data_IF_654313309259
#
_entry.id   IF_654313309259
#
_cell.length_a   1.000
_cell.length_b   1.000
_cell.length_c   1.000
_cell.angle_alpha   90.00
_cell.angle_beta   90.00
_cell.angle_gamma   90.00
#
_symmetry.space_group_name_H-M   'P 1'
#
loop_
_entity.id
_entity.type
_entity.pdbx_description
1 polymer ?
#
# COMPACT_ATOMS: atom_id res chain seq x y z
N UNK A 1 -18.28 -5.67 14.38
CA UNK A 1 -16.68 -4.67 14.50
C UNK A 1 -15.96 -5.80 15.16
N UNK A 2 -15.19 -6.41 14.05
CA UNK A 2 -13.96 -6.79 14.58
C UNK A 2 -12.92 -6.44 15.19
N UNK A 3 -12.23 -6.08 16.15
CA UNK A 3 -10.69 -5.58 16.65
C UNK A 3 -9.90 -6.20 16.49
N UNK A 4 -8.79 -5.77 15.30
CA UNK A 4 -7.93 -6.47 14.34
C UNK A 4 -7.24 -6.47 15.32
N UNK A 5 -6.70 -8.24 15.48
CA UNK A 5 -5.31 -8.22 16.45
C UNK A 5 -4.39 -7.92 15.70
N UNK A 6 -3.80 -7.51 16.69
CA UNK A 6 -2.22 -6.98 16.25
C UNK A 6 -1.36 -8.13 15.65
N UNK A 7 -1.63 -9.33 15.69
CA UNK A 7 -1.23 -10.66 15.21
C UNK A 7 -2.04 -11.10 13.58
N UNK A 8 -2.63 -10.26 13.13
CA UNK A 8 -3.00 -10.45 11.65
C UNK A 8 -2.41 -9.11 10.45
N UNK A 9 -1.42 -8.64 10.99
CA UNK A 9 -0.95 -7.78 9.92
C UNK A 9 0.29 -8.51 10.07
N UNK A 10 0.59 -9.26 8.32
CA UNK A 10 1.26 -9.88 7.59
C UNK A 10 2.45 -8.46 7.87
N UNK A 11 3.58 -9.56 7.53
CA UNK A 11 5.08 -9.30 7.97
C UNK A 11 5.39 -7.91 6.46
N UNK A 12 4.58 -7.93 5.67
CA UNK A 12 4.19 -7.19 4.28
C UNK A 12 4.03 -5.88 4.73
N UNK A 13 2.37 -5.93 5.32
CA UNK A 13 2.00 -4.39 6.23
C UNK A 13 2.47 -3.80 6.47
N UNK A 14 3.52 -4.36 7.81
CA UNK A 14 4.49 -3.82 8.96
C UNK A 14 5.55 -3.25 7.56
N UNK A 15 6.11 -3.81 6.76
CA UNK A 15 7.29 -3.15 6.27
C UNK A 15 6.80 -1.90 5.81
N UNK A 16 5.11 -2.18 5.23
CA UNK A 16 5.28 -0.93 4.00
C UNK A 16 4.60 0.00 5.04
N UNK A 17 3.80 0.05 6.27
CA UNK A 17 3.76 0.64 7.35
C UNK A 17 5.64 1.63 7.72
N UNK A 18 6.67 1.17 7.75
CA UNK A 18 7.75 1.40 8.23
C UNK A 18 8.10 1.84 7.11
N UNK A 19 8.00 2.05 5.90
CA UNK A 19 8.10 3.19 4.87
C UNK A 19 7.36 4.25 4.80
N UNK A 20 6.13 4.02 4.81
CA UNK A 20 5.57 4.99 5.06
C UNK A 20 5.91 6.05 5.93
N UNK A 21 6.22 5.19 7.43
CA UNK A 21 6.64 6.33 8.53
C UNK A 21 7.92 7.25 7.79
N UNK A 22 9.07 6.38 7.41
CA UNK A 22 10.56 6.70 7.29
C UNK A 22 10.19 8.01 5.90
N UNK A 23 9.17 8.01 5.05
CA UNK A 23 8.80 9.19 4.26
C UNK A 23 7.88 10.40 4.85
N UNK A 24 7.55 10.02 5.90
CA UNK A 24 6.26 11.08 6.23
C UNK A 24 5.32 11.07 6.00
N UNK A 25 4.33 9.89 5.33
CA UNK A 25 3.36 9.19 5.84
C UNK A 25 2.60 8.69 6.97
N UNK A 26 1.51 9.42 7.11
CA UNK A 26 0.50 8.73 8.20
C UNK A 26 -0.57 8.51 8.18
N UNK A 27 -0.59 7.44 7.09
CA UNK A 27 -2.13 7.13 6.48
C UNK A 27 -2.51 5.65 6.96
N UNK A 28 -3.51 5.35 6.78
CA UNK A 28 -4.09 4.09 7.61
C UNK A 28 -4.03 3.01 6.18
N UNK A 29 -3.23 1.76 6.15
CA UNK A 29 -3.81 1.46 5.22
C UNK A 29 -5.18 0.05 5.12
N UNK A 30 -6.13 0.38 4.05
CA UNK A 30 -7.15 -0.16 3.64
C UNK A 30 -6.93 -1.57 2.85
N UNK A 31 -6.21 -1.17 1.94
CA UNK A 31 -5.91 -2.51 1.34
C UNK A 31 -4.72 -2.62 0.49
N UNK A 32 -3.61 -3.48 -0.12
CA UNK A 32 -2.80 -3.30 -0.95
C UNK A 32 -2.55 -4.71 -1.77
N UNK A 33 -1.79 -4.28 -2.95
CA UNK A 33 -1.85 -5.08 -3.94
C UNK A 33 -0.25 -5.43 -4.63
N UNK A 34 0.51 -6.24 -4.58
CA UNK A 34 1.58 -6.65 -4.83
C UNK A 34 1.65 -6.43 -6.88
N UNK A 35 1.93 -5.68 -7.20
CA UNK A 35 2.54 -5.46 -8.59
C UNK A 35 3.01 -6.00 -9.49
N UNK A 36 4.19 -6.20 -8.73
CA UNK A 36 5.64 -6.36 -9.40
C UNK A 36 6.65 -7.38 -8.37
N UNK A 37 7.11 -8.62 -8.69
CA UNK A 37 7.98 -9.03 -7.70
C UNK A 37 9.32 -9.36 -8.42
N UNK A 38 10.61 -8.34 -8.49
CA UNK A 38 11.63 -8.82 -9.34
C UNK A 38 12.27 -9.65 -8.45
N UNK A 39 12.30 -10.88 -8.11
CA UNK A 39 13.06 -11.80 -7.65
C UNK A 39 13.62 -11.68 -5.66
N UNK A 40 12.53 -11.12 -5.65
CA UNK A 40 12.28 -10.44 -4.00
C UNK A 40 13.45 -9.61 -3.62
N UNK A 41 14.00 -8.94 -4.60
CA UNK A 41 14.90 -8.20 -4.43
C UNK A 41 13.99 -6.55 -4.45
N UNK A 42 13.47 -6.25 -4.96
CA UNK A 42 12.45 -5.17 -5.12
C UNK A 42 10.64 -5.85 -5.41
N UNK A 43 9.35 -5.54 -4.76
CA UNK A 43 8.62 -5.78 -4.34
C UNK A 43 8.29 -4.62 -4.96
N UNK A 44 7.22 -4.03 -5.64
CA UNK A 44 6.28 -2.90 -5.79
C UNK A 44 5.03 -3.44 -5.72
N UNK A 45 4.45 -2.56 -4.32
CA UNK A 45 3.08 -2.38 -4.24
C UNK A 45 2.24 -1.08 -4.59
N UNK A 46 0.97 -1.36 -4.93
CA UNK A 46 -0.12 -0.20 -4.82
C UNK A 46 -0.42 -0.15 -3.50
N UNK A 47 -1.00 0.66 -2.86
CA UNK A 47 -1.50 0.75 -1.08
C UNK A 47 -2.71 1.69 -1.91
N UNK A 48 -4.02 1.30 -1.12
CA UNK A 48 -4.72 2.04 -1.08
C UNK A 48 -5.41 2.23 0.31
N UNK A 49 -5.49 3.67 1.12
CA UNK A 49 -5.33 3.81 2.63
C UNK A 49 -6.61 4.07 3.05
N UNK A 50 -7.26 4.64 4.01
CA UNK A 50 -8.84 4.36 4.72
C UNK A 50 -9.32 5.78 3.80
N UNK A 51 -8.58 6.52 3.88
CA UNK A 51 -9.02 7.85 3.04
C UNK A 51 -9.12 8.18 1.50
N UNK A 52 -8.77 7.06 1.20
CA UNK A 52 -9.11 6.29 -0.63
C UNK A 52 -7.77 6.84 -1.39
N UNK A 53 -6.65 7.44 -1.10
CA UNK A 53 -5.61 8.19 -1.21
C UNK A 53 -4.77 6.74 -1.96
N UNK A 54 -4.11 6.47 -3.12
CA UNK A 54 -3.32 5.72 -3.88
C UNK A 54 -1.88 5.73 -3.67
N UNK A 55 -1.38 5.15 -3.01
CA UNK A 55 0.00 5.26 -2.97
C UNK A 55 1.09 4.34 -3.71
N UNK A 56 1.93 4.34 -4.48
CA UNK A 56 3.00 3.54 -5.25
C UNK A 56 4.25 3.59 -4.78
N UNK A 57 4.67 2.51 -4.28
CA UNK A 57 5.81 2.58 -3.44
C UNK A 57 6.59 0.95 -3.43
N UNK A 58 7.74 0.94 -3.20
CA UNK A 58 8.77 -0.22 -3.11
C UNK A 58 9.04 -0.86 -1.92
N UNK A 59 9.29 -2.50 -1.33
CA UNK A 59 9.90 -2.64 -0.43
C UNK A 59 11.21 -3.16 -1.04
N UNK A 60 12.17 -2.39 -0.68
CA UNK A 60 13.44 -3.19 -1.32
C UNK A 60 14.74 -3.17 -0.31
N UNK A 61 16.07 -2.97 -0.49
CA UNK A 61 17.07 -2.66 0.25
C UNK A 61 17.11 -1.14 -0.09
N UNK A 62 16.37 -0.43 -0.51
CA UNK A 62 16.34 0.96 -0.63
C UNK A 62 15.19 1.21 -0.55
N UNK A 63 13.88 1.13 0.22
CA UNK A 63 12.59 1.47 0.06
C UNK A 63 12.13 2.61 -0.33
N UNK A 64 11.01 3.26 -0.77
CA UNK A 64 11.22 4.65 -1.72
C UNK A 64 9.03 4.36 -2.19
N UNK A 65 8.39 5.96 -1.44
CA UNK A 65 7.38 6.21 -1.78
C UNK A 65 7.44 6.86 -3.69
N UNK A 66 6.90 6.56 -4.78
CA UNK A 66 7.15 6.94 -5.87
C UNK A 66 6.37 8.06 -6.29
N UNK A 67 4.99 7.72 -6.13
CA UNK A 67 3.65 8.25 -6.19
C UNK A 67 2.31 8.55 -4.99
N UNK A 68 2.13 9.22 -5.06
CA UNK A 68 0.79 9.66 -4.01
C UNK A 68 -0.64 9.76 -5.09
N UNK A 69 -1.54 9.65 -4.71
CA UNK A 69 -2.80 9.92 -5.34
C UNK A 69 -3.79 10.15 -4.89
N UNK A 70 -4.07 11.05 -4.79
CA UNK A 70 -5.52 11.86 -3.56
C UNK A 70 -6.47 11.98 -4.73
N UNK A 71 -7.52 12.11 -3.95
CA UNK A 71 -9.03 12.77 -4.99
C UNK A 71 -9.32 11.51 -5.81
N UNK A 72 -9.18 10.37 -5.93
CA UNK A 72 -9.74 9.52 -6.92
C UNK A 72 -11.16 8.75 -6.60
N UNK A 73 -12.31 9.15 -7.41
CA UNK A 73 -13.56 8.18 -6.89
C UNK A 73 -12.90 6.41 -6.98
N UNK A 74 -14.01 5.65 -6.11
CA UNK A 74 -14.39 4.78 -6.56
C UNK A 74 -14.04 4.51 -7.25
N UNK A 75 -14.74 4.66 -8.19
CA UNK A 75 -14.91 4.23 -9.77
C UNK A 75 -13.63 4.16 -10.60
N UNK A 76 -13.15 5.39 -10.46
CA UNK A 76 -11.46 5.72 -10.61
C UNK A 76 -10.50 4.62 -9.99
N UNK A 77 -10.56 3.93 -8.93
CA UNK A 77 -10.01 3.19 -8.10
C UNK A 77 -10.35 1.45 -8.31
N UNK A 78 -11.80 1.46 -8.78
CA UNK A 78 -12.09 0.31 -9.56
C UNK A 78 -11.04 -0.08 -10.78
N UNK A 79 -10.88 0.99 -11.07
CA UNK A 79 -10.23 0.87 -12.86
C UNK A 79 -8.76 0.51 -12.82
N UNK A 80 -8.20 0.87 -11.58
CA UNK A 80 -6.80 0.94 -11.11
C UNK A 80 -6.75 -0.76 -10.57
N UNK A 81 -5.58 -1.15 -11.89
CA UNK A 81 -5.57 -2.79 -11.19
C UNK A 81 -6.76 -3.46 -11.31
N UNK A 82 -7.59 -3.59 -12.04
CA UNK A 82 -9.00 -4.53 -12.61
C UNK A 82 -9.88 -4.87 -10.79
N UNK A 83 -9.50 -4.05 -9.92
CA UNK A 83 -10.02 -3.55 -8.58
C UNK A 83 -9.65 -4.50 -7.53
N UNK A 84 -8.29 -5.12 -7.86
CA UNK A 84 -7.67 -5.30 -6.63
C UNK A 84 -7.63 -4.82 -5.45
N UNK A 85 -7.78 -3.75 -5.68
CA UNK A 85 -7.02 -2.89 -4.17
C UNK A 85 -8.73 -1.84 -3.65
N UNK A 86 -9.76 -3.28 -3.61
CA UNK A 86 -10.94 -2.81 -3.04
C UNK A 86 -10.83 -3.01 -1.43
#
# INVERSE_FOLDING_TARGET
>A
MGQLSMFDMDETKIKLYEVLEANNYHHEIKSYYLHNDYIGEVRYFYIRTTDDTIIDMCLSQFPEVFAVYEGFTEAQIKKIYKGRLQ
#
